data_IF_372542750882
#
_entry.id   IF_372542750882
#
_cell.length_a   1.000
_cell.length_b   1.000
_cell.length_c   1.000
_cell.angle_alpha   90.00
_cell.angle_beta   90.00
_cell.angle_gamma   90.00
#
_symmetry.space_group_name_H-M   'P 1'
#
loop_
_entity.id
_entity.type
_entity.pdbx_description
1 polymer ?
#
# COMPACT_ATOMS: atom_id res chain seq x y z
N UNK A 1 -25.14 -29.78 2.33
CA UNK A 1 -24.50 -29.33 1.28
C UNK A 1 -24.02 -27.73 1.24
N UNK A 2 -22.27 -27.43 2.45
CA UNK A 2 -21.82 -26.65 2.77
C UNK A 2 -20.80 -26.64 1.38
N UNK A 3 -21.59 -25.14 0.97
CA UNK A 3 -21.52 -24.57 -0.77
C UNK A 3 -19.97 -23.92 0.19
N UNK A 4 -18.68 -24.49 0.12
CA UNK A 4 -17.58 -23.71 0.52
C UNK A 4 -17.24 -22.56 -0.02
N UNK A 5 -17.73 -21.49 0.20
CA UNK A 5 -17.35 -20.31 -0.65
C UNK A 5 -15.60 -19.92 0.14
N UNK A 6 -15.25 -20.44 0.11
CA UNK A 6 -13.39 -20.97 0.54
C UNK A 6 -12.44 -20.78 -0.76
N UNK A 7 -11.52 -19.51 -0.46
CA UNK A 7 -10.65 -19.55 -1.38
C UNK A 7 -9.04 -19.30 -0.42
N UNK A 8 -8.20 -20.09 -1.28
CA UNK A 8 -7.09 -19.75 -0.66
C UNK A 8 -6.00 -19.35 -1.82
N UNK A 9 -4.56 -18.54 -1.01
CA UNK A 9 -3.91 -17.69 -1.91
C UNK A 9 -2.28 -17.38 -1.46
N UNK A 10 -2.05 -18.03 -2.46
CA UNK A 10 -0.41 -18.41 -2.09
C UNK A 10 0.47 -16.68 -2.10
N UNK A 11 1.57 -16.88 -0.78
CA UNK A 11 2.47 -15.73 -0.35
C UNK A 11 2.32 -14.88 -1.37
N UNK A 12 2.22 -13.56 -1.85
CA UNK A 12 2.44 -12.78 -2.84
C UNK A 12 1.23 -12.81 -4.11
N UNK A 13 0.55 -13.21 -3.58
CA UNK A 13 -0.91 -13.66 -5.19
C UNK A 13 -1.41 -11.91 -4.28
N UNK A 14 -2.08 -11.81 -5.53
CA UNK A 14 -2.95 -10.49 -5.60
C UNK A 14 -4.57 -11.38 -5.30
N UNK A 15 -5.33 -10.77 -4.09
CA UNK A 15 -6.25 -10.72 -3.73
C UNK A 15 -7.29 -10.30 -5.19
N UNK A 16 -7.46 -8.85 -5.01
CA UNK A 16 -7.80 -7.98 -5.87
C UNK A 16 -6.84 -6.91 -6.31
N UNK A 17 -7.50 -5.73 -7.56
CA UNK A 17 -6.13 -4.78 -7.47
C UNK A 17 -7.23 -3.57 -6.94
N UNK A 18 -6.55 -2.57 -6.76
CA UNK A 18 -6.82 -0.98 -6.37
C UNK A 18 -7.57 -0.81 -7.95
N UNK A 19 -8.61 -0.39 -7.92
CA UNK A 19 -9.75 0.24 -9.01
C UNK A 19 -10.38 -1.14 -9.80
N UNK A 20 -10.44 -2.08 -9.11
CA UNK A 20 -11.53 -3.67 -9.04
C UNK A 20 -12.59 -2.95 -8.76
N UNK A 21 -13.67 -3.58 -9.40
CA UNK A 21 -14.98 -3.62 -9.05
C UNK A 21 -15.11 -4.96 -7.73
N UNK A 22 -15.89 -4.54 -6.53
CA UNK A 22 -15.96 -5.26 -5.67
C UNK A 22 -17.13 -6.59 -5.93
N UNK A 23 -16.71 -7.60 -6.09
CA UNK A 23 -17.49 -9.12 -6.13
C UNK A 23 -18.08 -9.24 -4.69
N UNK A 24 -17.24 -9.45 -3.63
CA UNK A 24 -17.29 -9.82 -2.30
C UNK A 24 -17.05 -9.64 -1.49
N UNK A 25 -16.89 -9.26 -0.11
CA UNK A 25 -16.21 -9.32 0.96
C UNK A 25 -15.02 -10.69 1.25
N UNK A 26 -14.25 -10.35 2.01
CA UNK A 26 -13.77 -11.48 2.71
C UNK A 26 -13.45 -11.60 4.26
N UNK A 27 -14.24 -13.09 4.94
CA UNK A 27 -13.90 -12.99 5.97
C UNK A 27 -12.29 -14.11 6.31
N UNK A 28 -11.26 -13.62 6.75
CA UNK A 28 -9.84 -13.96 7.13
C UNK A 28 -10.16 -15.39 8.30
N UNK A 29 -9.55 -16.77 7.54
CA UNK A 29 -9.78 -17.88 7.87
C UNK A 29 -8.20 -17.96 8.41
N UNK A 30 -7.40 -18.05 7.68
CA UNK A 30 -5.90 -18.42 8.19
C UNK A 30 -4.87 -17.01 7.21
N UNK A 31 -3.80 -16.55 7.72
CA UNK A 31 -2.96 -15.90 7.28
C UNK A 31 -3.33 -13.93 7.54
N UNK A 32 -2.37 -13.73 6.49
CA UNK A 32 -2.14 -12.24 6.70
C UNK A 32 -2.53 -11.50 4.98
N UNK A 33 -3.03 -10.44 4.93
CA UNK A 33 -3.11 -9.81 3.90
C UNK A 33 -2.64 -8.65 4.09
N UNK A 34 -1.30 -8.08 2.85
CA UNK A 34 -1.47 -6.13 2.96
C UNK A 34 -1.87 -5.50 2.38
N UNK A 35 -2.00 -3.93 2.39
CA UNK A 35 -3.00 -3.65 1.30
C UNK A 35 -2.21 -2.38 0.91
N UNK A 36 -2.53 -1.81 0.41
CA UNK A 36 -1.42 -1.29 -1.23
C UNK A 36 -2.33 -0.15 -1.62
N UNK A 37 -1.63 1.52 -1.30
CA UNK A 37 -2.41 2.22 -2.13
C UNK A 37 -1.96 1.95 -3.94
N UNK A 38 -2.61 3.09 -4.72
CA UNK A 38 -2.06 2.83 -5.94
C UNK A 38 -1.01 2.97 -6.45
N UNK A 39 -0.28 3.98 -5.55
CA UNK A 39 0.96 4.75 -5.73
C UNK A 39 1.73 3.20 -5.08
N UNK A 40 1.91 2.07 -4.71
CA UNK A 40 2.46 0.69 -4.31
C UNK A 40 3.17 1.20 -2.64
N UNK A 41 2.53 1.89 -2.28
CA UNK A 41 2.98 2.21 -0.44
C UNK A 41 2.04 1.47 0.28
N UNK A 42 2.66 0.62 1.29
CA UNK A 42 1.92 -0.32 2.29
C UNK A 42 1.27 0.71 3.59
N UNK A 43 -0.12 0.65 3.43
CA UNK A 43 -1.16 1.28 3.98
C UNK A 43 -1.54 0.37 5.07
N UNK A 44 -1.44 -0.68 5.19
CA UNK A 44 -1.81 -1.68 6.61
C UNK A 44 -1.87 -3.25 6.38
N UNK A 45 -2.24 -3.70 7.12
CA UNK A 45 -2.44 -5.51 7.15
C UNK A 45 -3.88 -5.79 8.16
N UNK A 46 -4.70 -7.22 7.13
CA UNK A 46 -5.46 -7.95 8.20
C UNK A 46 -4.90 -9.06 8.37
N UNK A 47 -5.70 -9.81 9.80
CA UNK A 47 -4.88 -10.90 10.30
C UNK A 47 -6.32 -12.00 10.24
N UNK A 48 -6.29 -13.36 10.89
CA UNK A 48 -7.82 -13.83 11.44
C UNK A 48 -8.44 -13.25 11.93
N UNK A 49 -9.83 -14.17 11.52
CA UNK A 49 -10.87 -13.39 12.11
C UNK A 49 -11.38 -11.62 11.59
N UNK A 50 -10.33 -11.28 11.32
CA UNK A 50 -11.32 -9.89 10.41
C UNK A 50 -11.77 -10.01 8.85
N UNK A 51 -12.70 -9.10 8.71
CA UNK A 51 -12.95 -8.99 7.11
C UNK A 51 -12.53 -8.02 6.95
N UNK A 52 -11.87 -7.75 5.19
CA UNK A 52 -11.33 -6.85 4.17
C UNK A 52 -12.37 -7.00 2.94
N UNK A 53 -12.30 -5.89 2.07
CA UNK A 53 -12.66 -5.40 0.77
C UNK A 53 -14.28 -5.26 1.19
N UNK A 54 -15.00 -5.30 2.51
CA UNK A 54 -16.15 -5.06 2.66
C UNK A 54 -16.70 -3.58 2.19
N UNK A 55 -15.87 -2.57 2.72
CA UNK A 55 -15.81 -1.01 2.71
C UNK A 55 -15.84 -0.86 1.18
N UNK A 56 -15.58 -1.90 -0.10
CA UNK A 56 -16.35 -1.21 -1.24
C UNK A 56 -17.13 -1.80 -1.68
N UNK A 57 -17.44 -3.02 -1.12
CA UNK A 57 -18.54 -3.83 -1.38
C UNK A 57 -20.37 -2.73 -0.41
N UNK A 58 -19.87 -2.29 0.89
CA UNK A 58 -20.52 -1.72 1.28
C UNK A 58 -20.96 -0.17 0.25
N UNK A 59 -20.38 0.86 0.20
CA UNK A 59 -20.00 2.31 -0.80
C UNK A 59 -20.39 1.89 -2.18
N UNK A 60 -20.73 0.44 -2.52
CA UNK A 60 -20.68 0.09 -4.12
C UNK A 60 -19.68 1.04 -5.20
N UNK A 61 -18.42 1.18 -4.22
CA UNK A 61 -17.57 1.77 -5.50
C UNK A 61 -16.57 0.64 -5.53
N UNK A 62 -15.76 0.99 -6.12
CA UNK A 62 -14.28 0.43 -6.84
C UNK A 62 -13.04 -0.16 -5.55
N UNK A 63 -12.17 -0.68 -5.56
CA UNK A 63 -11.28 -1.10 -4.39
C UNK A 63 -10.62 0.27 -4.45
N UNK A 64 -10.39 0.82 -3.19
CA UNK A 64 -9.15 1.84 -2.73
C UNK A 64 -8.09 1.71 -2.99
N UNK A 65 -7.79 0.29 -2.60
CA UNK A 65 -6.50 -0.27 -2.20
C UNK A 65 -6.26 -1.68 -3.25
N UNK A 66 -5.13 -2.26 -3.44
CA UNK A 66 -4.78 -3.62 -3.84
C UNK A 66 -4.33 -4.14 -2.34
N UNK A 67 -5.11 -5.29 -2.67
CA UNK A 67 -4.90 -6.48 -1.20
C UNK A 67 -4.07 -7.97 -2.28
N UNK A 68 -3.19 -7.95 -1.18
CA UNK A 68 -1.96 -9.03 -1.35
C UNK A 68 -1.49 -9.46 -0.52
N UNK A 69 -1.71 -11.23 -0.03
CA UNK A 69 -1.50 -11.82 0.44
C UNK A 69 0.00 -11.64 0.84
N UNK A 70 0.49 -11.91 2.18
CA UNK A 70 2.09 -11.58 3.05
C UNK A 70 2.18 -13.23 3.08
N UNK A 71 0.98 -13.71 3.72
CA UNK A 71 1.61 -15.57 4.39
C UNK A 71 0.46 -15.97 2.55
N UNK A 72 0.48 -17.66 3.26
CA UNK A 72 -0.51 -18.48 2.62
C UNK A 72 -1.64 -17.60 3.35
N UNK A 73 -3.03 -17.25 2.77
CA UNK A 73 -4.26 -16.76 2.90
C UNK A 73 -5.37 -17.89 2.63
N UNK A 74 -6.27 -17.98 3.43
CA UNK A 74 -7.27 -18.85 3.06
C UNK A 74 -8.39 -17.79 3.71
N UNK A 75 -9.84 -17.44 3.25
CA UNK A 75 -10.60 -16.48 3.35
C UNK A 75 -12.19 -17.38 2.72
N UNK A 76 -12.81 -16.93 3.45
CA UNK A 76 -14.17 -17.42 3.53
C UNK A 76 -14.73 -15.95 2.60
N UNK A 77 -15.37 -15.74 0.86
CA UNK A 77 -15.65 -15.34 0.25
C UNK A 77 -17.71 -15.04 0.76
N UNK A 78 -17.64 -13.67 1.29
CA UNK A 78 -18.96 -13.06 0.97
C UNK A 78 -19.41 -12.58 -0.02
N UNK A 79 -20.47 -12.92 -0.62
CA UNK A 79 -20.92 -12.41 -1.88
C UNK A 79 -21.55 -10.92 -1.95
N UNK A 80 -21.72 -9.83 -2.49
CA UNK A 80 -21.77 -8.91 -2.46
C UNK A 80 -23.37 -8.20 -2.26
N UNK A 81 -24.12 -9.60 -2.69
CA UNK A 81 -25.69 -9.53 -2.21
C UNK A 81 -25.60 -9.79 -1.12
N UNK A 82 -25.07 -11.26 -0.20
CA UNK A 82 -25.32 -11.87 0.76
C UNK A 82 -24.66 -10.67 1.96
N UNK A 83 -23.57 -10.18 1.67
CA UNK A 83 -22.67 -8.93 2.67
C UNK A 83 -24.04 -7.80 2.68
N UNK A 84 -24.57 -7.35 2.06
CA UNK A 84 -25.95 -6.40 1.68
C UNK A 84 -26.87 -6.78 2.56
N UNK A 85 -26.99 -7.69 2.65
CA UNK A 85 -28.07 -8.12 3.46
C UNK A 85 -27.86 -8.20 4.90
N UNK A 86 -26.54 -8.37 5.17
CA UNK A 86 -26.40 -8.64 6.54
C UNK A 86 -25.98 -7.39 7.19
N UNK A 87 -25.75 -6.40 6.24
CA UNK A 87 -25.65 -4.89 6.47
C UNK A 87 -26.67 -4.58 6.96
N UNK A 88 -28.19 -4.36 5.89
CA UNK A 88 -29.24 -3.77 6.14
C UNK A 88 -30.13 -4.22 7.21
N UNK A 89 -29.88 -5.22 7.70
CA UNK A 89 -30.26 -6.01 9.09
C UNK A 89 -29.66 -5.70 10.18
N UNK A 90 -28.48 -5.05 10.24
CA UNK A 90 -27.80 -4.46 10.95
C UNK A 90 -27.82 -3.44 11.86
N UNK A 91 -27.67 -3.37 13.54
CA UNK A 91 -28.53 -2.66 14.07
C UNK A 91 -27.53 -0.76 13.86
N UNK A 92 -28.37 0.25 13.85
CA UNK A 92 -27.91 1.40 13.47
C UNK A 92 -26.58 1.98 14.11
N UNK A 93 -26.12 1.50 14.94
CA UNK A 93 -25.16 1.89 15.96
C UNK A 93 -24.03 1.20 15.37
N UNK A 94 -23.56 -0.42 15.26
CA UNK A 94 -23.09 -1.06 13.88
C UNK A 94 -22.83 -0.39 12.83
N UNK A 95 -23.81 0.35 12.07
CA UNK A 95 -23.28 1.33 10.49
C UNK A 95 -23.11 2.34 10.79
N UNK A 96 -23.10 2.84 11.98
CA UNK A 96 -22.46 4.07 12.59
C UNK A 96 -20.94 4.31 12.80
N UNK A 97 -20.98 2.97 13.67
CA UNK A 97 -19.37 2.56 14.15
C UNK A 97 -18.43 2.30 12.52
N UNK A 98 -19.09 1.56 11.79
CA UNK A 98 -18.72 1.39 10.43
C UNK A 98 -18.34 2.53 9.39
N UNK A 99 -19.20 3.40 9.50
CA UNK A 99 -19.00 4.45 8.61
C UNK A 99 -18.34 5.99 9.72
N UNK A 100 -17.62 5.76 10.85
CA UNK A 100 -16.70 6.62 11.12
C UNK A 100 -15.35 5.56 11.34
N UNK A 101 -15.48 4.45 11.25
CA UNK A 101 -14.23 3.79 10.93
C UNK A 101 -13.58 3.65 9.45
N UNK A 102 -14.35 3.67 8.77
CA UNK A 102 -14.04 4.13 7.22
C UNK A 102 -13.59 5.49 7.26
N UNK A 103 -14.30 6.58 7.53
CA UNK A 103 -13.32 7.78 7.66
C UNK A 103 -12.38 8.14 7.71
N UNK A 104 -12.08 7.31 9.28
CA UNK A 104 -10.43 7.81 9.90
C UNK A 104 -9.70 6.76 9.28
N UNK A 105 -10.21 5.44 8.56
CA UNK A 105 -9.29 4.77 7.97
C UNK A 105 -8.53 5.95 6.54
N UNK A 106 -9.48 6.14 5.53
CA UNK A 106 -9.27 7.24 4.38
C UNK A 106 -8.70 8.27 4.79
N UNK A 107 -9.20 8.99 5.63
CA UNK A 107 -8.07 10.50 6.52
C UNK A 107 -6.51 9.16 6.51
N UNK A 108 -6.55 8.41 7.12
CA UNK A 108 -5.10 7.95 8.02
C UNK A 108 -4.37 7.41 6.92
N UNK A 109 -5.26 6.98 5.29
CA UNK A 109 -4.48 6.75 4.03
C UNK A 109 -4.03 7.75 3.53
N UNK A 110 -4.47 8.71 3.59
CA UNK A 110 -4.19 10.07 2.65
C UNK A 110 -2.69 10.44 3.32
N UNK A 111 -3.33 10.95 4.76
CA UNK A 111 -2.12 11.33 5.31
C UNK A 111 -0.99 10.31 5.12
N UNK A 112 -0.47 8.78 4.69
CA UNK A 112 0.34 8.06 4.79
C UNK A 112 1.04 8.32 3.43
N UNK A 113 0.39 8.32 2.51
CA UNK A 113 0.59 8.67 1.16
C UNK A 113 1.46 10.07 0.83
N UNK A 114 1.03 11.00 1.20
CA UNK A 114 1.29 12.41 1.49
C UNK A 114 3.37 11.95 2.46
N UNK A 115 2.78 11.71 3.52
CA UNK A 115 4.35 11.64 4.30
C UNK A 115 5.23 10.64 3.57
N UNK A 116 5.02 9.87 2.88
CA UNK A 116 5.85 8.87 2.07
C UNK A 116 6.22 9.71 0.76
N UNK A 117 5.22 10.08 0.01
CA UNK A 117 5.77 11.06 -1.34
C UNK A 117 6.83 12.30 -0.45
N UNK A 118 6.66 13.03 0.55
CA UNK A 118 7.61 13.96 1.05
C UNK A 118 9.11 13.58 1.38
N UNK A 119 9.20 11.53 2.20
CA UNK A 119 10.23 11.20 2.43
C UNK A 119 10.68 10.85 1.39
N UNK A 120 10.22 10.24 0.23
CA UNK A 120 11.08 10.37 -1.08
C UNK A 120 11.21 11.15 -1.80
N UNK A 121 11.08 12.72 -1.70
CA UNK A 121 11.24 13.86 -2.75
C UNK A 121 12.44 14.11 -1.70
N UNK A 122 12.58 14.54 -0.50
CA UNK A 122 13.70 14.62 0.34
C UNK A 122 14.95 13.44 0.25
N UNK A 123 14.44 12.32 0.48
CA UNK A 123 15.85 10.93 -0.11
C UNK A 123 16.68 12.03 -1.52
N UNK A 124 15.36 12.28 -2.41
CA UNK A 124 16.16 12.42 -3.72
C UNK A 124 16.45 13.20 -3.84
N UNK A 125 16.25 14.50 -3.25
CA UNK A 125 17.25 15.73 -2.88
C UNK A 125 18.50 15.14 -2.49
N UNK A 126 18.25 14.44 -1.38
CA UNK A 126 19.79 14.36 -0.65
C UNK A 126 20.44 13.71 -1.34
N UNK A 127 19.98 12.28 -2.39
CA UNK A 127 21.16 11.56 -3.17
C UNK A 127 21.75 12.89 -4.57
N UNK A 128 20.95 13.25 -4.77
CA UNK A 128 21.08 14.53 -6.08
C UNK A 128 22.29 15.04 -5.33
N UNK A 129 22.30 15.64 -3.95
CA UNK A 129 23.53 16.24 -3.10
C UNK A 129 24.63 16.23 -2.90
N UNK A 130 24.48 14.77 -2.55
CA UNK A 130 25.62 13.76 -2.89
C UNK A 130 26.73 13.70 -4.18
N UNK A 131 25.81 13.00 -4.70
CA UNK A 131 26.36 12.77 -6.77
C UNK A 131 26.77 14.38 -6.90
N UNK A 132 26.25 15.48 -7.11
CA UNK A 132 26.70 16.78 -6.90
C UNK A 132 28.11 17.01 -6.46
N UNK A 133 28.08 16.84 -4.59
CA UNK A 133 29.68 17.10 -4.19
C UNK A 133 31.03 16.21 -4.47
N UNK A 134 29.90 15.08 -5.21
CA UNK A 134 31.75 13.86 -5.48
C UNK A 134 31.55 14.20 -7.32
N UNK A 135 30.81 15.07 -7.81
CA UNK A 135 31.45 15.19 -9.55
C UNK A 135 32.09 16.88 -9.17
N UNK A 136 31.53 17.66 -7.97
CA UNK A 136 32.47 19.03 -7.89
C UNK A 136 34.44 18.36 -7.05
N UNK A 137 33.98 17.69 -6.79
CA UNK A 137 34.98 16.78 -5.72
C UNK A 137 36.33 16.51 -7.10
N UNK A 138 35.65 15.54 -8.02
CA UNK A 138 36.42 14.89 -9.09
C UNK A 138 37.20 16.04 -9.97
N UNK A 139 36.37 17.37 -10.20
CA UNK A 139 36.58 18.36 -10.85
C UNK A 139 37.93 19.06 -10.47
N UNK A 140 37.80 19.07 -9.27
CA UNK A 140 38.64 19.89 -8.19
C UNK A 140 40.14 19.11 -8.67
N UNK A 141 39.84 17.89 -8.24
CA UNK A 141 40.82 16.98 -8.00
C UNK A 141 41.61 17.36 -9.74
N UNK A 142 40.85 17.01 -10.39
CA UNK A 142 41.30 17.07 -12.09
C UNK A 142 42.07 17.79 -12.46
N UNK A 143 41.84 19.45 -11.56
CA UNK A 143 42.23 20.90 -11.98
C UNK A 143 43.80 20.73 -11.46
N UNK A 144 43.72 20.36 -10.15
CA UNK A 144 44.59 20.42 -8.87
C UNK A 144 46.05 19.35 -9.91
N UNK A 145 45.61 18.34 -10.54
CA UNK A 145 46.47 17.13 -11.41
C UNK A 145 47.01 18.50 -12.90
N UNK A 146 46.30 18.65 -13.23
CA UNK A 146 47.02 19.65 -14.24
C UNK A 146 47.86 21.01 -13.83
N UNK A 147 47.79 21.58 -12.47
CA UNK A 147 48.19 22.79 -11.53
C UNK A 147 49.88 22.25 -11.95
N UNK A 148 49.37 20.75 -11.30
CA UNK A 148 50.71 20.09 -10.42
C UNK A 148 51.75 19.79 -11.90
N UNK A 149 50.72 19.31 -13.08
CA UNK A 149 51.61 18.95 -14.31
C UNK A 149 52.71 20.06 -14.42
N UNK A 150 52.02 21.16 -14.89
CA UNK A 150 52.43 22.27 -15.40
C UNK A 150 53.62 23.06 -14.71
N UNK A 151 53.45 22.46 -13.27
CA UNK A 151 54.41 23.25 -12.64
C UNK A 151 56.04 22.91 -12.34
N UNK A 152 55.55 21.22 -13.03
CA UNK A 152 57.26 20.08 -13.00
C UNK A 152 57.51 20.64 -14.43
N UNK A 153 57.16 20.72 -15.22
CA UNK A 153 57.26 21.15 -17.07
C UNK A 153 58.05 22.76 -17.08
N UNK A 154 58.17 23.66 -16.05
CA UNK A 154 58.45 24.92 -15.48
C UNK A 154 60.12 24.60 -15.09
N UNK A 155 60.01 23.74 -14.56
CA UNK A 155 61.70 23.48 -13.62
C UNK A 155 62.48 22.78 -14.63
#
# INVERSE_FOLDING_TARGET
MENSNKKVWEPNSIVYNFGDEPKCAFLIISGIVEFYSEKNILLGSAGQTEVFGEISCYLNKKHSVTAKAKTHLAAKLIPKNEFSKIIKNAHPVIMGMLRSTYHRLSEANIQREYSQEEIDKYTLMYKNSIENKEEIKNKIDTIQQKLDKNMEQKT
#
